data_IF_253028992648
#
_entry.id   IF_253028992648
#
_cell.length_a   1.000
_cell.length_b   1.000
_cell.length_c   1.000
_cell.angle_alpha   90.00
_cell.angle_beta   90.00
_cell.angle_gamma   90.00
#
_symmetry.space_group_name_H-M   'P 1'
#
loop_
_entity.id
_entity.type
_entity.pdbx_description
1 polymer ?
#
# COMPACT_ATOMS: atom_id res chain seq x y z
N UNK A 1 -0.50 34.66 -28.24
CA UNK A 1 0.60 34.75 -27.63
C UNK A 1 0.23 33.24 -27.40
N UNK A 2 0.72 32.15 -27.89
CA UNK A 2 0.96 30.62 -27.29
C UNK A 2 0.75 30.41 -25.78
N UNK A 3 -0.48 30.19 -25.59
CA UNK A 3 -0.29 30.11 -23.65
C UNK A 3 0.63 28.92 -23.47
N UNK A 4 1.68 28.75 -22.18
CA UNK A 4 2.93 28.12 -21.64
C UNK A 4 2.20 27.25 -21.74
N UNK A 5 3.05 25.51 -21.92
CA UNK A 5 1.93 24.11 -21.44
C UNK A 5 1.88 24.04 -20.21
N UNK A 6 2.77 25.03 -18.80
CA UNK A 6 2.42 24.74 -17.97
C UNK A 6 0.83 25.45 -17.32
N UNK A 7 0.70 26.74 -18.25
CA UNK A 7 -0.44 27.50 -17.65
C UNK A 7 -1.90 26.62 -18.82
N UNK A 8 -1.78 25.52 -19.75
CA UNK A 8 -2.75 25.34 -20.55
C UNK A 8 -3.72 24.66 -19.50
N UNK A 9 -5.22 25.39 -19.33
CA UNK A 9 -6.48 24.86 -19.11
C UNK A 9 -6.76 23.75 -20.39
N UNK A 10 -7.75 23.37 -20.24
CA UNK A 10 -8.82 22.59 -21.28
C UNK A 10 -9.84 23.09 -21.30
N UNK A 11 -10.14 23.84 -22.85
CA UNK A 11 -11.61 23.72 -23.13
C UNK A 11 -12.60 23.72 -22.29
N UNK A 12 -12.57 22.72 -21.75
CA UNK A 12 -13.75 21.90 -20.90
C UNK A 12 -13.04 21.17 -20.16
N UNK A 13 -13.54 21.35 -18.48
CA UNK A 13 -12.75 20.04 -18.11
C UNK A 13 -13.24 18.64 -18.08
N UNK A 14 -12.37 17.97 -18.36
CA UNK A 14 -12.29 16.62 -18.09
C UNK A 14 -13.13 15.94 -16.50
N UNK A 15 -13.72 15.36 -16.91
CA UNK A 15 -14.22 14.83 -15.40
C UNK A 15 -14.79 13.50 -15.12
N UNK A 16 -13.89 12.50 -13.82
CA UNK A 16 -14.08 11.69 -14.10
C UNK A 16 -14.94 10.82 -12.71
N UNK A 17 -16.16 9.69 -12.94
CA UNK A 17 -16.89 9.19 -12.06
C UNK A 17 -15.92 8.63 -11.23
N UNK A 18 -16.18 9.01 -9.79
CA UNK A 18 -15.73 8.04 -8.35
C UNK A 18 -16.37 7.74 -7.73
N UNK A 19 -16.84 6.53 -7.21
CA UNK A 19 -17.54 5.64 -6.01
C UNK A 19 -17.24 6.51 -4.56
N UNK A 20 -16.20 7.02 -4.85
CA UNK A 20 -15.69 7.70 -3.34
C UNK A 20 -15.76 9.05 -3.39
N UNK A 21 -15.02 9.89 -3.99
CA UNK A 21 -15.14 11.52 -4.49
C UNK A 21 -16.27 12.04 -5.24
N UNK A 22 -17.07 10.86 -5.63
CA UNK A 22 -18.26 11.34 -7.05
C UNK A 22 -17.89 11.72 -8.08
N UNK A 23 -16.86 12.94 -8.71
CA UNK A 23 -15.90 13.57 -9.20
C UNK A 23 -14.98 13.39 -9.18
N UNK A 24 -13.98 13.56 -10.10
CA UNK A 24 -12.35 13.99 -9.94
C UNK A 24 -12.48 14.50 -11.19
N UNK A 25 -12.06 15.52 -11.24
CA UNK A 25 -12.17 16.72 -11.55
C UNK A 25 -11.05 17.94 -12.64
N UNK A 26 -10.06 17.34 -13.71
CA UNK A 26 -9.27 17.69 -14.55
C UNK A 26 -9.42 18.66 -15.15
N UNK A 27 -8.30 19.69 -15.24
CA UNK A 27 -8.27 21.26 -15.68
C UNK A 27 -7.18 21.13 -16.30
N UNK A 28 -6.13 20.80 -16.04
CA UNK A 28 -5.28 21.29 -17.17
C UNK A 28 -4.34 20.20 -17.25
N UNK A 29 -4.14 20.38 -18.73
CA UNK A 29 -3.87 19.39 -20.28
C UNK A 29 -2.73 18.74 -19.52
N UNK A 30 -1.71 19.42 -18.98
CA UNK A 30 -0.96 17.97 -18.32
C UNK A 30 -1.02 16.90 -17.88
N UNK A 31 -2.55 17.12 -16.44
CA UNK A 31 -2.63 15.94 -15.95
C UNK A 31 -3.41 15.59 -16.52
N UNK A 32 -4.17 15.57 -17.42
CA UNK A 32 -4.75 15.01 -18.53
C UNK A 32 -3.87 14.01 -19.17
N UNK A 33 -2.61 14.82 -19.87
CA UNK A 33 -1.72 13.70 -20.46
C UNK A 33 -0.85 12.61 -19.83
N UNK A 34 -0.46 13.27 -18.54
CA UNK A 34 -0.27 12.09 -17.73
C UNK A 34 -1.41 11.02 -17.10
N UNK A 35 -2.53 11.30 -17.53
CA UNK A 35 -3.21 10.00 -16.89
C UNK A 35 -3.01 9.12 -17.60
N UNK A 36 -3.16 9.71 -19.18
CA UNK A 36 -3.62 9.22 -20.27
C UNK A 36 -1.62 8.43 -20.94
N UNK A 37 -0.50 8.52 -20.00
CA UNK A 37 -0.19 7.87 -20.42
C UNK A 37 0.81 6.60 -19.85
N UNK A 38 0.93 6.07 -20.72
CA UNK A 38 1.12 4.62 -20.19
C UNK A 38 1.70 3.46 -19.32
N UNK A 39 3.18 4.69 -18.60
CA UNK A 39 3.06 4.17 -17.43
C UNK A 39 2.09 4.26 -16.55
N UNK A 40 1.27 5.33 -16.50
CA UNK A 40 0.25 5.48 -15.62
C UNK A 40 -1.17 4.31 -16.02
N UNK A 41 -1.47 4.59 -16.97
CA UNK A 41 -2.53 3.68 -17.62
C UNK A 41 -2.16 1.51 -16.79
N UNK A 42 -0.80 1.49 -16.94
CA UNK A 42 -0.59 0.17 -16.34
C UNK A 42 -1.28 0.13 -14.86
N UNK A 43 -1.70 0.99 -14.11
CA UNK A 43 -1.77 1.07 -12.65
C UNK A 43 -3.50 0.93 -12.35
N UNK A 44 -4.28 0.73 -13.43
CA UNK A 44 -5.49 -0.32 -13.51
C UNK A 44 -5.27 -1.59 -13.83
N UNK A 45 -4.00 -2.54 -13.63
CA UNK A 45 -3.78 -3.64 -13.30
C UNK A 45 -3.20 -4.00 -12.75
N UNK A 46 -2.97 -2.93 -11.31
CA UNK A 46 -2.32 -3.44 -10.18
C UNK A 46 -3.53 -3.12 -8.98
N UNK A 47 -3.98 -4.10 -8.59
CA UNK A 47 -5.22 -4.21 -7.32
C UNK A 47 -3.94 -3.51 -6.50
N UNK A 48 -5.22 -2.32 -5.60
CA UNK A 48 -4.85 -1.49 -4.43
C UNK A 48 -3.83 -2.31 -3.05
N UNK A 49 -4.94 -3.29 -3.17
CA UNK A 49 -4.79 -3.84 -1.85
C UNK A 49 -4.37 -5.58 -1.90
N UNK A 50 -3.79 -5.84 -2.92
CA UNK A 50 -3.36 -6.93 -3.71
C UNK A 50 -3.57 -8.66 -3.15
N UNK A 51 -3.30 -9.19 -2.67
CA UNK A 51 -4.55 -10.30 -1.90
C UNK A 51 -5.35 -10.56 -1.29
N UNK A 52 -5.78 -9.06 -1.19
CA UNK A 52 -6.94 -8.63 -0.02
C UNK A 52 -8.54 -9.02 -0.27
N UNK A 53 -8.49 -9.01 -1.67
CA UNK A 53 -9.71 -9.58 -1.88
C UNK A 53 -9.97 -11.23 -2.02
N UNK A 54 -8.93 -11.74 -1.88
CA UNK A 54 -9.39 -13.27 -1.70
C UNK A 54 -10.42 -13.26 0.12
N UNK A 55 -10.07 -12.13 1.02
CA UNK A 55 -11.03 -12.05 1.93
C UNK A 55 -12.28 -11.28 2.18
N UNK A 56 -12.06 -9.83 1.51
CA UNK A 56 -12.99 -9.02 1.01
C UNK A 56 -13.02 -8.80 -0.45
N UNK A 57 -13.75 -9.50 -0.88
CA UNK A 57 -14.57 -10.36 -2.28
C UNK A 57 -14.72 -8.57 -2.85
N UNK A 58 -15.11 -7.73 -2.83
CA UNK A 58 -14.78 -6.31 -3.02
C UNK A 58 -13.89 -5.76 -3.16
N UNK A 59 -12.41 -5.89 -2.61
CA UNK A 59 -11.12 -5.25 -2.47
C UNK A 59 -10.66 -5.37 -4.03
N UNK A 60 -11.41 -5.21 -4.92
CA UNK A 60 -10.59 -4.97 -6.46
C UNK A 60 -10.43 -4.01 -7.03
N UNK A 61 -10.35 -2.73 -5.99
CA UNK A 61 -10.11 -1.72 -7.12
C UNK A 61 -8.50 -1.76 -7.23
N UNK A 62 -8.22 -0.76 -8.20
CA UNK A 62 -6.46 0.03 -8.72
C UNK A 62 -6.04 0.92 -8.10
N UNK A 63 -4.77 1.04 -7.88
CA UNK A 63 -3.95 1.81 -8.00
C UNK A 63 -4.37 3.17 -8.56
N UNK A 64 -4.67 2.74 -9.91
CA UNK A 64 -5.15 3.92 -11.32
C UNK A 64 -6.67 4.84 -10.34
N UNK A 65 -7.49 4.19 -9.96
CA UNK A 65 -8.52 5.01 -9.10
C UNK A 65 -7.70 5.64 -7.75
N UNK A 66 -6.75 4.93 -6.86
CA UNK A 66 -6.50 5.66 -5.74
C UNK A 66 -5.90 6.62 -6.32
N UNK A 67 -4.85 6.24 -6.79
CA UNK A 67 -3.93 7.73 -7.52
C UNK A 67 -4.58 9.40 -7.98
N UNK A 68 -5.83 8.60 -8.51
CA UNK A 68 -6.85 9.68 -9.09
C UNK A 68 -7.57 10.42 -7.80
N UNK A 69 -7.85 9.81 -6.72
CA UNK A 69 -8.55 9.94 -5.69
C UNK A 69 -7.63 10.74 -5.13
N UNK A 70 -6.31 10.79 -4.89
CA UNK A 70 -4.80 11.94 -3.85
C UNK A 70 -4.79 12.84 -4.89
N UNK A 71 -5.02 12.54 -6.29
CA UNK A 71 -4.78 14.11 -6.93
C UNK A 71 -6.12 14.87 -6.54
N UNK A 72 -7.53 14.28 -6.74
CA UNK A 72 -8.49 15.21 -6.43
C UNK A 72 -8.69 16.14 -4.86
N UNK A 73 -8.34 14.68 -3.80
CA UNK A 73 -8.16 15.65 -2.56
C UNK A 73 -6.69 16.52 -2.41
N UNK A 74 -5.70 16.49 -3.22
CA UNK A 74 -4.74 17.32 -3.10
C UNK A 74 -5.28 18.75 -4.31
N UNK A 75 -5.85 18.36 -5.13
CA UNK A 75 -6.80 19.32 -5.51
C UNK A 75 -7.40 20.27 -4.60
N UNK A 76 -8.46 19.50 -3.85
CA UNK A 76 -9.26 20.35 -3.16
C UNK A 76 -8.72 21.31 -2.17
N UNK A 77 -7.17 20.42 -1.36
CA UNK A 77 -6.63 20.74 -0.60
C UNK A 77 -5.70 22.54 -1.36
N UNK A 78 -5.46 22.82 -2.42
CA UNK A 78 -4.88 23.68 -3.00
C UNK A 78 -6.12 24.69 -3.22
N UNK A 79 -7.56 24.24 -3.65
CA UNK A 79 -7.99 25.43 -3.59
C UNK A 79 -8.64 26.23 -2.77
N UNK A 80 -8.68 25.80 -1.45
CA UNK A 80 -8.99 25.98 0.06
C UNK A 80 -7.74 26.68 0.37
N UNK A 81 -6.18 26.57 0.16
CA UNK A 81 -5.20 27.24 0.78
C UNK A 81 -5.15 28.49 -0.40
N UNK A 82 -4.97 28.57 -1.41
CA UNK A 82 -5.19 29.37 -2.35
C UNK A 82 -6.82 30.89 -2.02
N UNK A 83 -7.70 30.00 -2.04
CA UNK A 83 -8.89 31.08 -1.29
C UNK A 83 -8.89 31.34 -0.23
N UNK A 84 -8.44 31.00 0.85
CA UNK A 84 -8.23 31.08 2.48
C UNK A 84 -6.72 31.37 2.54
N UNK A 85 -5.91 30.96 2.43
CA UNK A 85 -4.89 31.26 2.92
C UNK A 85 -3.39 31.36 2.30
N UNK A 86 -3.93 32.54 1.03
CA UNK A 86 -2.56 32.36 -0.13
C UNK A 86 -1.86 33.58 0.90
N UNK A 87 -0.35 33.80 0.22
CA UNK A 87 0.53 34.06 1.14
C UNK A 87 0.19 35.86 0.76
N UNK A 88 -0.60 36.63 -0.33
CA UNK A 88 -1.24 38.04 -0.10
C UNK A 88 -2.03 37.88 0.95
N UNK A 89 -2.74 37.12 1.35
CA UNK A 89 -3.98 37.25 2.77
C UNK A 89 -3.53 37.06 3.95
N UNK A 90 -2.43 35.72 4.33
CA UNK A 90 -1.77 36.31 5.79
C UNK A 90 -0.44 35.87 5.81
N UNK A 91 0.08 36.17 4.71
CA UNK A 91 1.92 36.76 4.57
C UNK A 91 2.39 35.12 4.70
N UNK A 92 3.67 35.27 5.53
CA UNK A 92 4.65 34.43 6.21
C UNK A 92 3.90 32.92 6.04
N UNK A 93 4.02 31.48 5.35
CA UNK A 93 3.34 30.06 5.84
C UNK A 93 2.39 30.27 5.02
N UNK A 94 1.89 31.38 4.03
CA UNK A 94 0.72 31.53 3.53
C UNK A 94 0.96 30.25 1.83
N UNK A 95 -0.21 29.96 1.15
CA UNK A 95 0.00 29.22 0.56
C UNK A 95 0.60 29.95 -1.32
N UNK A 96 1.66 29.62 -1.41
CA UNK A 96 2.05 30.01 -3.20
C UNK A 96 1.20 29.41 -4.17
N UNK A 97 0.57 30.22 -4.66
CA UNK A 97 -0.55 29.28 -6.14
C UNK A 97 0.74 28.63 -7.18
N UNK A 98 2.38 29.17 -7.51
CA UNK A 98 2.85 28.50 -8.49
C UNK A 98 3.00 27.08 -7.82
N UNK A 99 2.71 26.56 -6.30
CA UNK A 99 3.80 25.00 -5.84
C UNK A 99 2.27 24.29 -6.62
N UNK A 100 0.88 24.79 -6.88
CA UNK A 100 -0.34 24.08 -7.40
C UNK A 100 -0.05 22.70 -8.21
N UNK A 101 0.60 23.13 -9.91
CA UNK A 101 1.39 22.32 -10.49
C UNK A 101 2.29 21.02 -10.05
N UNK A 102 3.20 21.46 -9.25
CA UNK A 102 4.03 20.50 -9.06
C UNK A 102 3.26 19.29 -7.55
N UNK A 103 2.38 19.96 -7.22
CA UNK A 103 1.95 19.59 -5.89
C UNK A 103 0.76 18.13 -6.99
N UNK A 104 -0.51 18.99 -7.82
CA UNK A 104 -0.97 18.07 -8.46
C UNK A 104 0.11 17.08 -8.80
N UNK A 105 0.91 17.02 -9.72
CA UNK A 105 1.74 16.10 -10.82
C UNK A 105 2.30 14.77 -9.26
N UNK A 106 2.89 15.16 -8.23
CA UNK A 106 3.03 14.60 -7.74
C UNK A 106 2.30 13.72 -6.76
N UNK A 107 0.98 14.23 -6.13
CA UNK A 107 -0.23 13.27 -5.69
C UNK A 107 -0.66 12.38 -6.68
N UNK A 108 -0.90 12.91 -8.17
CA UNK A 108 -1.42 11.94 -9.31
C UNK A 108 -0.30 10.75 -9.50
N UNK A 109 1.20 11.12 -9.58
CA UNK A 109 2.25 10.22 -9.61
C UNK A 109 2.76 9.45 -8.55
N UNK A 110 2.31 9.79 -7.34
CA UNK A 110 3.15 9.33 -6.42
C UNK A 110 3.24 7.50 -6.36
N UNK A 111 2.58 6.82 -6.71
CA UNK A 111 2.77 5.24 -6.61
C UNK A 111 2.53 4.85 -8.03
N UNK A 112 3.02 5.28 -9.10
CA UNK A 112 3.69 4.58 -10.21
C UNK A 112 4.54 3.64 -10.20
N UNK A 113 5.54 4.02 -9.11
CA UNK A 113 6.51 2.50 -8.85
C UNK A 113 6.29 0.98 -8.93
N UNK A 114 4.60 1.01 -7.81
CA UNK A 114 4.13 -0.37 -7.65
C UNK A 114 4.30 -1.21 -8.55
N UNK A 115 4.99 -2.70 -8.54
CA UNK A 115 4.60 -3.72 -8.77
C UNK A 115 3.44 -4.28 -8.56
N UNK A 116 3.01 -5.80 -9.24
CA UNK A 116 2.10 -6.75 -8.95
C UNK A 116 2.46 -7.22 -7.51
N UNK A 117 0.86 -7.22 -7.43
CA UNK A 117 0.76 -7.38 -5.51
C UNK A 117 1.85 -6.50 -4.56
N UNK A 118 2.27 -5.63 -5.47
CA UNK A 118 3.11 -4.32 -4.62
C UNK A 118 3.74 -4.87 -3.95
N UNK A 119 3.67 -4.83 -1.96
CA UNK A 119 4.67 -5.16 -1.11
C UNK A 119 5.12 -6.79 -1.19
N UNK A 120 4.79 -7.76 -1.50
CA UNK A 120 5.01 -9.08 -1.40
C UNK A 120 5.98 -9.16 -2.53
N UNK A 121 5.63 -8.53 -3.77
CA UNK A 121 6.64 -8.22 -4.98
C UNK A 121 7.78 -7.71 -4.69
N UNK A 122 8.16 -6.73 -4.00
CA UNK A 122 8.78 -5.73 -3.14
C UNK A 122 9.59 -6.13 -2.43
N UNK A 123 9.40 -6.99 -1.44
CA UNK A 123 10.61 -8.18 -0.30
C UNK A 123 10.80 -9.23 -1.22
N UNK A 124 9.96 -9.89 -2.74
CA UNK A 124 11.21 -11.32 -2.84
C UNK A 124 12.38 -10.35 -3.53
N UNK A 125 11.80 -9.54 -4.52
CA UNK A 125 12.70 -9.35 -5.48
C UNK A 125 13.26 -7.71 -5.52
N UNK A 126 13.41 -7.41 -4.23
CA UNK A 126 13.86 -6.29 -3.25
C UNK A 126 14.26 -5.03 -4.37
N UNK A 127 12.44 -4.43 -4.66
CA UNK A 127 12.51 -3.00 -5.11
C UNK A 127 12.16 -2.51 -4.43
N UNK A 128 12.12 -1.59 -5.06
CA UNK A 128 11.74 0.24 -4.07
C UNK A 128 10.84 0.67 -4.76
N UNK A 129 9.21 0.19 -4.70
CA UNK A 129 8.76 1.82 -5.31
C UNK A 129 8.51 3.07 -5.28
N UNK A 130 9.15 3.52 -4.48
CA UNK A 130 9.31 5.08 -4.46
C UNK A 130 10.78 5.58 -5.52
N UNK A 131 11.71 4.41 -4.74
CA UNK A 131 12.57 4.59 -6.10
C UNK A 131 12.40 4.48 -7.24
N UNK A 132 11.60 3.74 -8.00
CA UNK A 132 11.03 3.30 -9.09
C UNK A 132 10.07 4.01 -9.17
N UNK A 133 8.99 4.70 -8.84
CA UNK A 133 8.58 6.33 -9.08
C UNK A 133 9.36 6.90 -9.18
N UNK A 134 10.58 7.44 -8.68
CA UNK A 134 11.84 8.63 -9.13
C UNK A 134 12.28 8.20 -10.50
N UNK A 135 12.82 7.36 -10.86
CA UNK A 135 13.23 6.60 -11.88
C UNK A 135 12.00 6.80 -13.12
N UNK A 136 10.64 6.45 -12.80
CA UNK A 136 9.57 6.35 -14.09
C UNK A 136 9.46 7.92 -14.19
N UNK A 137 9.67 9.08 -13.18
CA UNK A 137 9.51 10.49 -13.44
C UNK A 137 10.84 11.21 -14.26
N UNK A 138 12.02 10.53 -14.06
CA UNK A 138 13.29 11.16 -14.14
C UNK A 138 13.42 10.38 -15.28
N UNK A 139 13.35 9.34 -16.27
CA UNK A 139 14.03 8.06 -17.13
C UNK A 139 13.57 9.39 -18.58
N UNK A 140 14.14 9.22 -19.51
CA UNK A 140 13.69 10.29 -20.64
C UNK A 140 13.06 9.16 -21.33
N UNK A 141 13.37 8.06 -21.05
CA UNK A 141 13.01 6.75 -21.92
C UNK A 141 11.53 7.25 -21.97
N UNK A 142 10.56 7.11 -20.28
CA UNK A 142 9.34 7.43 -20.57
C UNK A 142 8.40 8.50 -20.83
N UNK A 143 6.77 8.16 -21.10
CA UNK A 143 6.26 9.42 -21.47
C UNK A 143 5.65 9.70 -20.44
N UNK A 144 6.13 10.09 -19.22
CA UNK A 144 5.74 10.34 -17.96
C UNK A 144 6.91 11.47 -18.08
N UNK A 145 7.72 11.23 -18.52
CA UNK A 145 9.33 12.25 -18.46
C UNK A 145 8.75 13.35 -19.46
N UNK A 146 8.78 12.79 -20.77
CA UNK A 146 8.73 13.58 -21.48
C UNK A 146 7.06 14.21 -21.26
N UNK A 147 6.13 14.45 -21.14
CA UNK A 147 5.21 15.39 -20.85
C UNK A 147 5.78 16.10 -19.76
N UNK A 148 6.30 15.99 -18.50
CA UNK A 148 6.58 16.70 -17.05
C UNK A 148 7.71 17.76 -17.85
N UNK A 149 9.05 17.20 -18.89
CA UNK A 149 9.95 18.33 -19.20
C UNK A 149 9.24 19.08 -20.18
N UNK A 150 7.79 19.18 -20.82
CA UNK A 150 7.39 20.31 -21.63
C UNK A 150 7.09 21.41 -20.56
N UNK A 151 6.70 21.10 -19.23
CA UNK A 151 6.07 21.79 -18.43
C UNK A 151 7.43 23.09 -18.21
N UNK A 152 8.51 22.95 -18.07
CA UNK A 152 9.29 23.46 -17.77
C UNK A 152 10.55 22.72 -17.59
N UNK A 153 12.07 22.80 -17.65
CA UNK A 153 13.12 22.57 -17.75
C UNK A 153 13.53 22.03 -15.99
N UNK A 154 13.52 21.16 -15.91
CA UNK A 154 14.04 20.24 -14.55
C UNK A 154 12.86 20.11 -13.45
N UNK A 155 11.51 20.06 -14.29
CA UNK A 155 10.47 19.61 -13.70
C UNK A 155 10.17 18.43 -13.25
N UNK A 156 10.29 17.44 -14.56
CA UNK A 156 10.65 16.19 -13.86
C UNK A 156 11.05 15.77 -12.24
N UNK A 157 12.42 16.46 -12.46
CA UNK A 157 13.07 16.63 -11.24
C UNK A 157 12.74 17.35 -9.66
N UNK A 158 11.90 18.33 -9.89
CA UNK A 158 11.03 19.05 -8.67
C UNK A 158 10.01 17.93 -8.53
N UNK A 159 9.01 17.19 -9.18
CA UNK A 159 7.84 16.17 -9.19
C UNK A 159 8.79 15.12 -8.05
N UNK A 160 9.84 14.72 -8.89
CA UNK A 160 10.46 13.26 -7.72
C UNK A 160 10.77 14.38 -6.70
N UNK A 161 10.98 15.13 -6.39
CA UNK A 161 11.92 15.63 -5.20
C UNK A 161 10.90 15.84 -3.87
N UNK A 162 9.63 15.76 -4.55
CA UNK A 162 8.16 15.87 -3.59
C UNK A 162 7.90 14.49 -2.97
N UNK A 163 8.11 12.83 -3.82
CA UNK A 163 8.48 11.96 -3.86
C UNK A 163 9.61 11.52 -2.66
N UNK A 164 10.60 11.83 -2.99
CA UNK A 164 12.04 11.57 -1.91
C UNK A 164 12.20 12.49 -0.86
N UNK A 165 10.98 13.40 -0.83
CA UNK A 165 10.62 14.73 0.76
C UNK A 165 11.86 15.54 1.05
N UNK A 166 12.35 15.59 -0.72
CA UNK A 166 13.34 16.59 -0.47
C UNK A 166 13.03 17.94 -1.17
N UNK A 167 11.82 18.11 -1.61
CA UNK A 167 11.13 19.39 -2.78
C UNK A 167 10.99 20.54 -0.97
N UNK A 168 11.60 21.21 -1.41
CA UNK A 168 11.61 22.84 -0.59
C UNK A 168 10.71 23.39 0.10
N UNK A 169 9.25 22.85 -0.24
CA UNK A 169 8.32 23.96 0.54
C UNK A 169 7.40 22.35 1.24
N UNK A 170 7.64 22.88 2.31
CA UNK A 170 7.25 21.40 3.24
C UNK A 170 5.22 21.11 2.96
N UNK A 171 4.95 22.44 2.78
CA UNK A 171 3.35 21.96 2.69
C UNK A 171 3.09 21.02 1.22
N UNK A 172 3.70 21.21 0.48
CA UNK A 172 3.93 20.36 -0.85
C UNK A 172 4.31 18.89 -0.59
N UNK A 173 5.16 18.75 0.31
CA UNK A 173 5.64 17.47 0.74
C UNK A 173 4.74 16.74 1.71
N UNK A 174 3.99 17.42 2.59
CA UNK A 174 2.94 17.15 3.25
C UNK A 174 1.59 16.72 3.18
N UNK A 175 0.83 17.35 1.73
CA UNK A 175 -0.18 17.18 1.74
C UNK A 175 0.12 15.91 0.80
N UNK A 176 0.90 15.20 0.13
CA UNK A 176 1.31 13.87 -0.38
C UNK A 176 1.66 12.86 0.76
N UNK A 177 3.11 13.35 1.92
CA UNK A 177 3.39 12.61 3.12
C UNK A 177 3.21 12.97 4.36
N UNK A 178 2.71 12.43 4.59
CA UNK A 178 2.54 13.45 6.18
C UNK A 178 1.39 12.15 6.98
N UNK A 179 1.35 12.44 8.31
CA UNK A 179 0.20 11.56 9.08
C UNK A 179 -1.54 11.97 8.88
N UNK A 180 -1.84 12.96 8.16
CA UNK A 180 -3.11 12.97 7.42
C UNK A 180 -2.71 13.85 6.60
N UNK A 181 -2.74 13.11 5.44
CA UNK A 181 -1.92 13.56 3.53
C UNK A 181 -2.92 13.06 2.72
N UNK A 182 -3.28 13.35 1.25
CA UNK A 182 -4.22 12.72 0.48
C UNK A 182 -4.09 11.27 0.15
N UNK A 183 -3.21 11.34 0.14
CA UNK A 183 -2.70 9.55 0.06
C UNK A 183 -3.13 8.79 1.16
N UNK A 184 -3.08 9.07 2.63
CA UNK A 184 -3.79 8.14 3.77
C UNK A 184 -5.49 8.05 3.88
N UNK A 185 -6.05 9.79 3.19
CA UNK A 185 -7.45 10.19 3.33
C UNK A 185 -8.33 9.42 1.92
N UNK A 186 -7.24 9.71 0.61
CA UNK A 186 -8.09 8.64 -0.45
C UNK A 186 -8.30 7.32 -0.20
N UNK A 187 -6.75 6.61 0.70
CA UNK A 187 -6.73 5.09 0.49
C UNK A 187 -7.94 4.40 1.87
N UNK A 188 -8.14 5.11 2.79
CA UNK A 188 -9.04 4.93 4.16
C UNK A 188 -10.21 4.74 3.41
N UNK A 189 -10.41 5.81 3.04
CA UNK A 189 -12.18 5.39 2.16
C UNK A 189 -12.37 4.80 1.26
N UNK A 190 -11.52 4.79 0.16
CA UNK A 190 -11.77 3.52 -0.87
C UNK A 190 -11.65 2.28 -0.44
N UNK A 191 -10.52 2.31 0.68
CA UNK A 191 -10.40 0.09 0.84
C UNK A 191 -11.60 0.39 2.40
N UNK A 192 -12.08 1.06 2.66
CA UNK A 192 -13.57 0.82 3.65
C UNK A 192 -14.61 0.92 2.48
N UNK A 193 -15.04 1.89 1.48
CA UNK A 193 -15.43 1.06 0.40
C UNK A 193 -15.73 0.07 -0.51
N UNK A 194 -14.70 -0.63 -1.02
CA UNK A 194 -14.32 -1.38 -1.21
C UNK A 194 -14.17 -2.76 -0.54
N UNK A 195 -13.86 -2.65 0.44
CA UNK A 195 -13.94 -3.52 1.71
C UNK A 195 -15.38 -4.06 1.74
N UNK A 196 -16.12 -3.41 1.79
CA UNK A 196 -17.42 -3.08 2.46
C UNK A 196 -18.02 -3.06 4.20
N UNK A 197 -16.68 -2.38 4.87
CA UNK A 197 -16.47 -2.07 6.17
C UNK A 197 -16.83 -0.63 6.08
N UNK A 198 -17.24 -0.20 7.70
CA UNK A 198 -17.62 0.82 7.81
C UNK A 198 -16.27 1.75 8.67
N UNK A 199 -15.47 0.68 8.79
CA UNK A 199 -14.29 1.06 9.63
C UNK A 199 -13.51 2.70 9.52
N UNK A 200 -13.50 2.62 8.21
CA UNK A 200 -12.58 3.79 7.53
C UNK A 200 -13.08 4.84 7.20
N UNK A 201 -14.20 4.79 7.67
CA UNK A 201 -14.81 6.23 7.22
C UNK A 201 -15.04 7.17 8.37
N UNK A 202 -14.23 8.53 7.84
CA UNK A 202 -14.34 9.52 8.61
C UNK A 202 -14.87 11.17 7.72
N UNK A 203 -15.51 12.34 7.80
CA UNK A 203 -15.60 13.48 7.58
C UNK A 203 -14.58 13.84 7.07
N UNK A 204 -14.50 14.20 6.12
CA UNK A 204 -13.09 14.23 4.83
C UNK A 204 -13.63 15.34 4.51
N UNK A 205 -14.91 15.92 4.37
CA UNK A 205 -15.39 17.29 4.16
C UNK A 205 -15.13 18.14 5.69
N UNK A 206 -15.10 17.81 6.41
CA UNK A 206 -14.42 18.20 7.77
C UNK A 206 -12.88 18.48 8.01
N UNK A 207 -12.32 17.45 8.11
CA UNK A 207 -10.57 17.41 7.44
C UNK A 207 -10.23 18.86 6.66
N UNK A 208 -10.96 18.64 5.77
CA UNK A 208 -10.35 20.11 4.50
C UNK A 208 -11.38 21.32 4.66
N UNK A 209 -11.69 21.00 5.80
CA UNK A 209 -12.34 22.47 5.99
C UNK A 209 -11.50 23.43 7.11
N UNK A 210 -11.05 22.54 8.03
CA UNK A 210 -9.73 22.60 9.12
C UNK A 210 -8.81 22.65 9.00
N UNK A 211 -8.05 22.20 7.92
CA UNK A 211 -6.66 21.84 7.52
C UNK A 211 -6.25 23.50 7.18
N UNK A 212 -5.04 23.93 7.55
CA UNK A 212 -4.05 25.12 7.05
C UNK A 212 -2.85 24.86 6.98
N UNK A 213 -2.19 25.58 6.27
CA UNK A 213 -0.92 25.53 5.66
C UNK A 213 -0.11 26.83 6.87
N UNK A 214 1.46 26.22 7.77
CA UNK A 214 2.25 27.36 7.97
C UNK A 214 3.25 26.92 7.55
N UNK A 215 4.53 27.87 7.79
CA UNK A 215 5.59 27.87 7.67
C UNK A 215 6.21 26.52 7.52
N UNK A 216 6.26 26.26 8.68
CA UNK A 216 6.52 24.40 8.71
C UNK A 216 5.48 23.29 7.82
N UNK A 217 4.79 23.63 7.15
CA UNK A 217 3.93 22.57 6.88
C UNK A 217 2.23 22.91 6.63
N UNK A 218 1.80 21.74 7.27
CA UNK A 218 0.38 21.13 7.17
C UNK A 218 -0.14 21.26 8.88
N UNK A 219 -0.83 22.16 9.44
CA UNK A 219 -1.52 21.71 10.86
C UNK A 219 -3.17 21.71 10.67
N UNK A 220 -3.57 21.84 11.38
CA UNK A 220 -5.46 21.97 11.26
C UNK A 220 -5.75 22.25 12.70
N UNK A 221 -6.51 23.21 12.15
CA UNK A 221 -7.51 24.39 13.56
C UNK A 221 -8.00 23.40 14.71
N UNK A 222 -7.32 24.10 15.93
CA UNK A 222 -7.89 23.43 17.12
C UNK A 222 -9.57 23.36 17.42
N UNK A 223 -10.28 24.02 16.52
CA UNK A 223 -11.38 23.50 16.68
C UNK A 223 -12.32 22.41 16.16
N UNK A 224 -11.01 21.83 15.03
CA UNK A 224 -11.10 20.83 14.19
C UNK A 224 -10.82 19.52 15.31
N UNK A 225 -10.30 19.82 16.06
CA UNK A 225 -9.47 17.81 16.59
C UNK A 225 -10.67 17.05 16.82
N UNK A 226 -11.73 17.48 17.04
CA UNK A 226 -12.60 15.73 17.10
C UNK A 226 -12.30 15.43 15.58
N UNK A 227 -12.74 15.71 14.24
CA UNK A 227 -12.71 15.48 13.20
C UNK A 227 -11.66 14.72 13.21
N UNK A 228 -10.13 15.27 13.66
CA UNK A 228 -9.05 14.45 13.19
C UNK A 228 -8.45 13.18 14.35
N UNK A 229 -9.40 13.32 15.42
CA UNK A 229 -9.66 12.11 16.12
C UNK A 229 -10.65 11.07 15.40
N UNK A 230 -11.74 11.24 14.91
CA UNK A 230 -11.99 10.82 14.45
C UNK A 230 -11.11 9.66 13.04
N UNK A 231 -10.73 10.92 12.24
CA UNK A 231 -9.76 10.52 11.53
C UNK A 231 -8.91 9.12 12.16
N UNK A 232 -8.06 9.34 12.76
CA UNK A 232 -7.10 8.90 14.01
C UNK A 232 -7.53 6.83 14.03
N UNK A 233 -8.85 6.89 14.63
CA UNK A 233 -10.03 6.31 15.37
C UNK A 233 -10.01 4.96 14.12
N UNK A 234 -10.63 5.62 12.82
CA UNK A 234 -10.70 5.38 11.96
C UNK A 234 -9.70 4.51 10.62
N UNK A 235 -8.42 4.94 11.05
CA UNK A 235 -7.15 4.75 10.43
C UNK A 235 -6.81 3.65 11.49
N UNK A 236 -6.63 3.09 12.73
CA UNK A 236 -6.71 2.61 13.34
C UNK A 236 -7.62 1.31 13.43
N UNK A 237 -8.88 1.48 12.87
CA UNK A 237 -9.48 0.56 12.59
C UNK A 237 -9.69 -0.17 11.67
N UNK A 238 -8.94 0.38 10.34
CA UNK A 238 -8.96 -0.25 9.33
C UNK A 238 -7.62 -1.16 9.40
N UNK A 239 -6.58 -0.56 10.04
CA UNK A 239 -5.20 -1.39 10.45
C UNK A 239 -5.83 -2.95 10.85
N UNK A 240 -6.31 -3.09 12.04
CA UNK A 240 -6.94 -4.02 12.97
C UNK A 240 -7.95 -4.76 12.35
N UNK A 241 -9.08 -4.59 11.68
CA UNK A 241 -10.23 -5.11 10.57
C UNK A 241 -9.74 -5.25 9.69
N UNK A 242 -9.02 -4.93 8.92
CA UNK A 242 -8.61 -5.48 7.12
C UNK A 242 -7.01 -5.30 6.81
N UNK A 243 -6.31 -4.61 7.06
CA UNK A 243 -5.00 -5.02 6.62
C UNK A 243 -3.81 -6.19 7.47
N UNK A 244 -4.60 -6.22 8.74
CA UNK A 244 -3.95 -6.81 9.83
C UNK A 244 -4.85 -8.54 10.04
N UNK A 245 -6.04 -8.70 8.94
CA UNK A 245 -6.67 -9.34 8.94
C UNK A 245 -5.98 -10.63 8.36
N UNK A 246 -6.16 -11.73 9.28
CA UNK A 246 -5.01 -13.07 8.91
C UNK A 246 -5.37 -13.87 8.00
N UNK A 247 -6.41 -14.18 7.36
CA UNK A 247 -6.62 -14.37 6.16
C UNK A 247 -5.45 -13.83 5.18
N UNK A 248 -6.10 -12.75 5.20
CA UNK A 248 -5.24 -11.53 3.95
C UNK A 248 -3.88 -11.79 4.15
N UNK A 249 -3.49 -11.81 5.42
CA UNK A 249 -1.97 -12.09 5.63
C UNK A 249 -1.37 -13.66 5.48
N UNK A 250 -2.03 -14.52 5.29
CA UNK A 250 -2.09 -16.21 4.87
C UNK A 250 -1.90 -16.23 3.84
N UNK A 251 -2.72 -15.01 2.23
CA UNK A 251 -2.70 -15.54 1.27
C UNK A 251 -1.14 -14.16 0.33
N UNK A 252 -1.26 -13.43 1.77
CA UNK A 252 0.66 -12.84 0.93
C UNK A 252 1.52 -13.70 1.77
N UNK A 253 1.50 -14.46 2.85
CA UNK A 253 2.88 -15.86 2.65
C UNK A 253 2.68 -16.45 2.24
N UNK A 254 1.70 -17.17 1.22
CA UNK A 254 1.48 -17.91 0.56
C UNK A 254 2.40 -17.29 -1.00
N UNK A 255 2.07 -16.06 -1.23
CA UNK A 255 2.04 -16.17 -2.16
C UNK A 255 4.17 -15.36 -2.33
N UNK A 256 4.32 -15.13 -1.36
CA UNK A 256 5.93 -15.12 -1.04
C UNK A 256 6.42 -17.25 -1.24
N UNK A 257 5.93 -17.82 -0.43
CA UNK A 257 6.44 -19.05 -0.65
C UNK A 257 6.32 -19.30 -2.23
N UNK A 258 5.03 -18.92 -2.77
CA UNK A 258 5.09 -19.82 -4.16
C UNK A 258 6.14 -18.88 -5.15
N UNK A 259 6.86 -17.36 -5.15
CA UNK A 259 7.30 -16.46 -5.52
C UNK A 259 9.44 -17.27 -5.36
N UNK A 260 9.41 -17.87 -4.23
CA UNK A 260 10.20 -18.28 -3.37
C UNK A 260 10.34 -19.21 -3.98
N UNK A 261 9.55 -20.23 -4.17
CA UNK A 261 10.10 -21.88 -4.72
C UNK A 261 10.48 -21.75 -6.36
N UNK A 262 9.66 -20.40 -7.01
CA UNK A 262 9.70 -20.27 -8.14
C UNK A 262 11.35 -19.85 -8.56
N UNK A 263 11.51 -18.71 -7.53
CA UNK A 263 13.40 -18.21 -7.54
C UNK A 263 14.30 -19.36 -7.16
N UNK A 264 14.13 -20.59 -6.47
CA UNK A 264 14.90 -21.48 -5.89
C UNK A 264 15.06 -22.41 -7.15
N UNK A 265 13.82 -22.90 -7.78
CA UNK A 265 13.87 -24.01 -9.23
C UNK A 265 14.21 -23.08 -10.59
N UNK A 266 14.07 -21.84 -10.68
CA UNK A 266 14.81 -20.82 -11.50
C UNK A 266 16.44 -21.30 -11.59
N UNK A 267 17.49 -20.83 -10.12
CA UNK A 267 18.55 -21.64 -10.12
C UNK A 267 18.72 -23.08 -10.51
N UNK A 268 17.82 -23.90 -10.43
CA UNK A 268 18.04 -25.49 -10.81
C UNK A 268 17.90 -26.09 -12.03
N UNK A 269 16.61 -25.15 -12.84
CA UNK A 269 16.29 -25.55 -13.76
C UNK A 269 15.33 -24.58 -14.75
N UNK A 270 16.47 -23.13 -15.16
CA UNK A 270 15.97 -22.25 -15.94
C UNK A 270 14.80 -22.28 -16.92
N UNK A 271 15.35 -23.63 -17.79
CA UNK A 271 14.23 -23.80 -18.72
C UNK A 271 12.54 -23.54 -18.91
N UNK A 272 12.34 -23.60 -17.47
CA UNK A 272 11.03 -24.37 -17.02
C UNK A 272 10.19 -22.49 -17.70
N UNK A 273 11.11 -21.70 -16.72
CA UNK A 273 10.65 -20.36 -16.96
C UNK A 273 10.86 -19.77 -17.95
N UNK A 274 12.12 -20.05 -18.70
CA UNK A 274 11.99 -19.38 -20.64
C UNK A 274 11.10 -19.79 -21.06
N UNK A 275 10.22 -20.80 -21.05
CA UNK A 275 9.15 -20.66 -21.89
C UNK A 275 7.69 -20.21 -21.77
N UNK A 276 7.57 -19.86 -20.37
CA UNK A 276 6.58 -19.98 -19.87
C UNK A 276 6.56 -18.34 -18.89
N UNK A 277 7.45 -18.15 -18.42
CA UNK A 277 7.54 -17.08 -17.39
C UNK A 277 8.53 -15.99 -17.93
N UNK A 278 8.55 -15.61 -19.04
CA UNK A 278 9.88 -15.03 -19.57
C UNK A 278 9.92 -13.93 -18.98
N UNK A 279 9.02 -13.29 -18.90
CA UNK A 279 9.07 -11.42 -18.35
C UNK A 279 9.32 -11.38 -17.06
N UNK A 280 9.35 -12.66 -16.41
CA UNK A 280 9.82 -12.60 -14.74
C UNK A 280 11.20 -13.17 -14.44
N UNK A 281 11.80 -13.48 -15.75
CA UNK A 281 13.43 -14.09 -15.87
C UNK A 281 13.94 -13.05 -15.27
N UNK A 282 14.06 -11.53 -15.59
CA UNK A 282 15.39 -10.74 -15.25
C UNK A 282 14.97 -10.52 -14.09
N UNK A 283 14.12 -10.61 -13.25
CA UNK A 283 14.34 -10.51 -11.71
C UNK A 283 14.33 -11.43 -11.10
N UNK A 284 14.31 -13.26 -11.79
CA UNK A 284 14.43 -14.18 -11.16
C UNK A 284 16.18 -14.32 -11.03
N UNK A 285 16.79 -13.50 -11.99
CA UNK A 285 18.05 -12.93 -12.28
C UNK A 285 19.07 -12.29 -11.44
N UNK A 286 17.73 -11.62 -10.33
CA UNK A 286 18.49 -10.00 -9.84
C UNK A 286 18.91 -9.11 -11.21
N UNK A 287 18.41 -8.93 -12.07
CA UNK A 287 18.84 -7.96 -13.39
C UNK A 287 18.01 -7.92 -13.78
N UNK A 288 16.66 -6.75 -13.89
CA UNK A 288 15.82 -6.25 -14.44
C UNK A 288 16.15 -4.28 -14.37
N UNK A 289 15.57 -4.10 -15.82
CA UNK A 289 15.63 -2.92 -16.05
C UNK A 289 14.28 -1.81 -15.98
N UNK A 290 14.17 -0.83 -16.19
CA UNK A 290 13.18 -0.20 -15.99
C UNK A 290 12.01 -0.85 -16.52
N UNK A 291 12.39 -0.73 -18.40
CA UNK A 291 11.68 -1.22 -18.98
C UNK A 291 11.04 -2.84 -19.23
N UNK A 292 11.73 -3.78 -18.17
CA UNK A 292 11.19 -5.11 -17.74
C UNK A 292 10.17 -4.97 -16.31
N UNK A 293 10.34 -4.02 -15.39
CA UNK A 293 9.46 -3.84 -14.71
C UNK A 293 8.44 -3.54 -14.97
N UNK A 294 8.19 -2.19 -16.18
CA UNK A 294 6.94 -1.68 -16.31
C UNK A 294 6.18 -2.84 -17.36
N UNK A 295 6.93 -3.94 -17.76
CA UNK A 295 5.84 -4.98 -17.94
C UNK A 295 4.96 -6.04 -17.15
N UNK A 296 5.47 -5.48 -15.95
CA UNK A 296 4.82 -6.67 -14.94
C UNK A 296 3.34 -5.89 -14.33
N UNK A 297 2.35 -6.91 -14.04
CA UNK A 297 1.19 -6.68 -13.46
C UNK A 297 0.88 -7.40 -13.21
N UNK A 298 -0.71 -7.17 -12.13
CA UNK A 298 -1.11 -8.48 -11.58
C UNK A 298 -1.22 -9.62 -12.01
N UNK A 299 -2.09 -9.32 -13.32
CA UNK A 299 -2.41 -9.98 -14.44
C UNK A 299 -1.38 -10.85 -15.62
N UNK A 300 -0.35 -10.35 -15.20
CA UNK A 300 1.47 -11.57 -15.72
C UNK A 300 1.14 -12.18 -15.12
N UNK A 301 1.47 -12.21 -13.70
CA UNK A 301 1.35 -13.45 -12.43
C UNK A 301 0.89 -14.09 -12.57
N UNK A 302 -0.41 -13.75 -11.96
CA UNK A 302 -1.48 -14.59 -12.27
C UNK A 302 -1.23 -15.28 -13.21
N UNK A 303 -1.21 -15.33 -14.61
CA UNK A 303 -1.31 -16.35 -15.65
C UNK A 303 0.20 -17.35 -15.65
N UNK A 304 1.21 -16.52 -15.17
CA UNK A 304 2.12 -17.53 -14.51
C UNK A 304 2.03 -18.45 -13.55
N UNK A 305 1.04 -18.26 -12.86
CA UNK A 305 0.08 -18.88 -11.44
C UNK A 305 -0.01 -20.05 -11.92
N UNK A 306 -1.54 -19.97 -12.98
CA UNK A 306 -2.29 -20.55 -13.65
C UNK A 306 -1.09 -22.12 -14.57
N UNK A 307 0.33 -21.49 -14.74
CA UNK A 307 0.52 -22.18 -15.56
C UNK A 307 1.88 -23.21 -14.64
N UNK A 308 2.30 -22.65 -13.83
CA UNK A 308 3.13 -22.74 -12.82
C UNK A 308 2.02 -24.38 -11.92
N UNK A 309 0.76 -23.86 -11.78
CA UNK A 309 -0.36 -24.82 -11.35
C UNK A 309 -0.10 -26.37 -11.82
N UNK A 310 0.03 -26.53 -13.37
CA UNK A 310 0.25 -27.88 -14.11
C UNK A 310 1.51 -27.91 -14.24
N UNK A 311 3.17 -27.20 -13.46
CA UNK A 311 4.27 -27.83 -13.81
C UNK A 311 4.36 -29.19 -13.19
N UNK A 312 5.52 -29.65 -13.17
CA UNK A 312 6.39 -31.22 -12.88
C UNK A 312 6.69 -30.76 -11.50
N UNK A 313 7.42 -29.72 -11.03
CA UNK A 313 7.26 -29.59 -9.61
C UNK A 313 6.27 -29.41 -8.95
N UNK A 314 6.32 -30.57 -8.07
CA UNK A 314 5.10 -30.69 -6.90
C UNK A 314 4.74 -29.67 -6.32
N UNK A 315 5.81 -29.15 -5.60
CA UNK A 315 5.76 -28.10 -4.28
C UNK A 315 5.23 -26.95 -5.09
N UNK A 316 6.37 -26.03 -6.52
CA UNK A 316 5.42 -25.10 -7.35
C UNK A 316 4.01 -25.48 -7.75
N UNK A 317 3.70 -26.47 -8.08
CA UNK A 317 2.19 -26.62 -8.35
C UNK A 317 1.14 -26.98 -7.52
N UNK A 318 1.44 -27.15 -6.43
CA UNK A 318 0.36 -27.17 -5.17
C UNK A 318 0.68 -25.62 -4.39
N UNK A 319 1.71 -25.37 -3.93
CA UNK A 319 1.51 -23.66 -3.91
C UNK A 319 0.52 -22.93 -4.54
N UNK A 320 0.99 -22.99 -5.93
CA UNK A 320 0.08 -22.13 -7.21
C UNK A 320 -1.40 -23.04 -7.26
N UNK A 321 -1.75 -24.08 -7.31
CA UNK A 321 -3.53 -24.42 -6.95
C UNK A 321 -3.69 -23.92 -5.45
N UNK A 322 -2.93 -23.94 -4.45
CA UNK A 322 -3.25 -23.52 -3.48
C UNK A 322 -3.70 -21.91 -3.52
N UNK A 323 -2.83 -21.51 -3.82
CA UNK A 323 -3.03 -19.73 -4.02
C UNK A 323 -4.20 -19.20 -4.72
N UNK A 324 -4.04 -19.96 -6.31
CA UNK A 324 -5.43 -19.54 -7.06
C UNK A 324 -6.97 -20.16 -6.91
N UNK A 325 -6.88 -21.43 -6.23
CA UNK A 325 -8.45 -21.85 -5.63
C UNK A 325 -8.93 -21.64 -4.07
N UNK A 326 -7.46 -20.32 -3.30
CA UNK A 326 -8.39 -20.07 -2.29
C UNK A 326 -8.24 -20.94 -1.29
N UNK A 327 -6.83 -21.81 -1.07
CA UNK A 327 -6.44 -22.50 0.15
C UNK A 327 -6.03 -21.83 1.02
N UNK A 328 -6.02 -21.07 2.02
CA UNK A 328 -5.06 -20.32 2.53
C UNK A 328 -4.53 -21.18 4.29
N UNK A 329 -3.52 -20.87 4.69
CA UNK A 329 -2.89 -21.71 5.54
C UNK A 329 -3.90 -20.98 6.89
N UNK A 330 -3.79 -21.60 8.04
CA UNK A 330 -4.50 -21.19 8.74
C UNK A 330 -3.36 -20.70 9.65
N UNK A 331 -3.71 -20.10 11.05
CA UNK A 331 -3.07 -19.39 11.66
C UNK A 331 -3.45 -19.59 13.30
N UNK A 332 -2.50 -19.62 14.26
CA UNK A 332 -2.82 -19.62 15.53
C UNK A 332 -1.83 -18.53 16.31
N UNK A 333 -2.24 -17.59 17.24
CA UNK A 333 -1.66 -16.48 18.06
C UNK A 333 -0.50 -17.44 18.86
N UNK A 334 0.50 -16.76 18.94
CA UNK A 334 1.70 -17.25 20.22
C UNK A 334 2.11 -16.27 20.94
N UNK A 335 3.19 -16.93 22.19
CA UNK A 335 3.40 -15.74 22.88
C UNK A 335 5.26 -15.74 22.43
N UNK A 336 5.70 -14.81 21.73
CA UNK A 336 7.17 -15.02 20.98
C UNK A 336 8.12 -15.40 21.92
N UNK A 337 7.96 -15.13 23.28
CA UNK A 337 8.93 -14.98 24.25
C UNK A 337 9.15 -16.18 24.92
N UNK A 338 8.18 -17.11 24.73
CA UNK A 338 7.82 -18.60 25.33
C UNK A 338 7.44 -20.20 24.52
N UNK A 339 7.02 -19.13 23.29
CA UNK A 339 6.67 -20.51 22.78
C UNK A 339 7.19 -20.76 21.38
N UNK A 340 8.14 -20.02 21.08
CA UNK A 340 9.51 -20.27 19.89
C UNK A 340 9.97 -21.87 19.71
N UNK A 341 10.17 -22.05 21.15
CA UNK A 341 10.47 -23.60 20.77
C UNK A 341 9.58 -24.93 20.41
N UNK A 342 8.45 -24.60 20.86
CA UNK A 342 7.24 -25.00 20.08
C UNK A 342 6.58 -25.19 18.98
N UNK A 343 6.73 -23.81 18.38
CA UNK A 343 6.89 -24.05 17.19
C UNK A 343 7.49 -24.61 16.24
N UNK A 344 9.27 -24.99 16.48
CA UNK A 344 9.84 -25.71 15.92
C UNK A 344 9.75 -27.42 16.11
N UNK A 345 8.78 -27.51 17.14
CA UNK A 345 8.29 -28.92 17.46
C UNK A 345 7.00 -29.59 16.42
N UNK A 346 6.12 -28.03 16.64
CA UNK A 346 5.09 -28.03 15.55
C UNK A 346 5.53 -27.70 13.80
N UNK A 347 6.82 -27.94 13.56
CA UNK A 347 7.56 -27.69 12.08
C UNK A 347 7.39 -29.42 11.53
N UNK A 348 8.40 -29.75 13.02
CA UNK A 348 8.39 -31.07 12.62
C UNK A 348 7.17 -31.85 12.46
N UNK A 349 6.20 -31.87 13.43
CA UNK A 349 5.03 -32.75 12.81
C UNK A 349 4.43 -32.34 11.24
N UNK A 350 4.76 -31.15 10.79
CA UNK A 350 4.39 -30.59 9.63
C UNK A 350 5.11 -31.71 8.54
N UNK A 351 6.58 -31.43 8.83
CA UNK A 351 7.21 -32.33 8.10
C UNK A 351 6.82 -33.68 8.20
N UNK A 352 6.64 -34.45 9.16
CA UNK A 352 6.00 -35.48 9.56
C UNK A 352 4.91 -36.16 8.32
N UNK A 353 3.92 -35.43 8.58
CA UNK A 353 2.53 -35.14 7.71
C UNK A 353 3.14 -34.98 5.94
N UNK A 354 4.13 -34.82 5.74
CA UNK A 354 4.54 -34.78 4.18
C UNK A 354 4.17 -33.48 3.97
N UNK A 355 4.29 -32.34 4.37
CA UNK A 355 4.71 -31.03 4.14
C UNK A 355 6.17 -30.66 4.26
N UNK A 356 6.40 -29.64 3.36
CA UNK A 356 7.87 -29.03 3.83
C UNK A 356 7.17 -27.85 4.53
N UNK A 357 7.81 -27.64 5.64
CA UNK A 357 7.52 -27.06 6.76
C UNK A 357 8.50 -25.36 5.75
N UNK A 358 9.10 -24.99 5.14
CA UNK A 358 9.99 -24.24 4.58
C UNK A 358 8.70 -23.33 3.60
N UNK A 359 7.94 -23.88 3.25
CA UNK A 359 6.96 -23.59 2.13
C UNK A 359 5.70 -23.54 2.65
N UNK A 360 5.40 -24.41 3.98
CA UNK A 360 4.18 -24.30 4.05
C UNK A 360 3.84 -24.18 5.74
N UNK A 361 5.11 -23.13 6.25
CA UNK A 361 4.80 -22.92 7.67
C UNK A 361 5.27 -21.24 7.43
N UNK A 362 4.69 -20.24 8.15
CA UNK A 362 5.52 -19.04 8.53
C UNK A 362 4.90 -18.69 9.73
N UNK A 363 6.31 -17.54 9.95
CA UNK A 363 5.60 -16.56 11.54
C UNK A 363 5.68 -15.53 10.90
N UNK A 364 4.54 -15.04 11.22
CA UNK A 364 4.24 -13.42 10.65
C UNK A 364 3.93 -12.65 11.93
N UNK A 365 4.77 -11.72 12.51
CA UNK A 365 4.32 -10.65 13.22
C UNK A 365 3.60 -9.62 12.51
N UNK A 366 2.92 -9.19 12.71
CA UNK A 366 2.24 -7.11 12.57
C UNK A 366 3.31 -6.19 12.80
N UNK A 367 4.08 -6.57 12.86
CA UNK A 367 5.50 -5.37 12.59
C UNK A 367 5.88 -5.21 11.61
N UNK A 368 6.31 -6.20 10.59
CA UNK A 368 6.71 -6.32 9.33
C UNK A 368 5.28 -5.53 8.12
N UNK A 369 4.28 -4.97 8.77
CA UNK A 369 3.42 -4.20 7.87
C UNK A 369 4.14 -3.09 7.09
N UNK A 370 3.80 -2.74 5.66
CA UNK A 370 4.15 -0.85 5.25
C UNK A 370 3.55 -0.13 5.75
N UNK A 371 2.58 -0.26 7.07
CA UNK A 371 1.69 0.99 7.31
C UNK A 371 2.32 1.46 8.41
N UNK A 372 2.68 2.81 8.11
CA UNK A 372 3.27 3.56 9.91
C UNK A 372 1.57 3.65 10.79
N UNK A 373 1.78 3.35 11.81
CA UNK A 373 1.13 4.08 12.68
C UNK A 373 1.50 5.36 13.54
N UNK A 374 0.48 5.98 13.79
CA UNK A 374 0.84 7.15 14.57
C UNK A 374 1.77 7.59 15.99
N UNK A 375 3.03 7.67 15.88
CA UNK A 375 3.98 7.34 17.09
C UNK A 375 4.42 9.18 17.32
N UNK A 376 3.90 9.68 18.29
CA UNK A 376 4.11 10.87 18.59
C UNK A 376 5.08 11.40 19.19
N UNK A 377 5.76 10.37 19.44
CA UNK A 377 6.93 10.60 20.58
C UNK A 377 8.50 10.06 19.63
N UNK A 378 8.24 9.77 18.80
CA UNK A 378 9.43 9.21 17.23
C UNK A 378 10.56 10.22 17.21
N UNK A 379 10.03 11.62 17.97
CA UNK A 379 10.86 12.50 16.84
C UNK A 379 11.45 13.15 15.91
N UNK A 380 10.68 12.51 14.76
CA UNK A 380 10.32 12.52 13.75
C UNK A 380 9.16 13.78 13.40
N UNK A 381 9.41 14.77 12.27
CA UNK A 381 8.17 15.95 12.41
C UNK A 381 6.93 15.47 12.02
N UNK A 382 7.24 14.67 10.61
CA UNK A 382 6.36 14.37 9.86
C UNK A 382 5.15 13.16 10.36
N UNK A 383 6.11 12.86 11.14
CA UNK A 383 5.11 11.64 12.37
C UNK A 383 3.55 12.35 13.55
N UNK A 384 4.33 13.46 13.71
CA UNK A 384 3.26 14.42 14.30
C UNK A 384 2.22 15.45 13.95
N UNK A 385 1.19 15.60 14.29
CA UNK A 385 0.02 16.10 14.02
C UNK A 385 -0.01 17.32 14.56
N UNK A 386 -0.30 18.85 14.20
CA UNK A 386 -0.25 20.02 14.94
C UNK A 386 -1.74 20.36 14.43
N UNK A 387 -2.48 20.78 15.92
CA UNK A 387 -3.49 21.27 15.93
C UNK A 387 -3.19 22.98 16.46
N UNK A 388 -3.39 23.80 15.32
CA UNK A 388 -3.27 25.52 15.23
C UNK A 388 -4.27 26.08 16.20
N UNK A 389 -3.87 26.60 17.16
CA UNK A 389 -4.92 27.53 18.07
C UNK A 389 -5.01 28.84 17.64
N UNK A 390 -6.50 29.72 17.94
CA UNK A 390 -6.62 30.94 17.76
C UNK A 390 -5.52 32.05 17.64
N UNK A 391 -4.30 31.98 18.56
CA UNK A 391 -3.35 32.96 18.42
C UNK A 391 -2.36 32.20 18.08
N UNK A 392 -2.40 31.29 17.20
CA UNK A 392 -1.24 30.80 16.11
C UNK A 392 -0.37 29.55 16.85
N UNK A 393 -0.61 29.38 17.72
CA UNK A 393 0.56 28.35 18.51
C UNK A 393 0.38 27.15 17.93
N UNK A 394 1.13 25.69 17.86
CA UNK A 394 0.56 24.56 17.57
C UNK A 394 0.57 24.01 18.95
N UNK A 395 0.04 22.57 18.66
CA UNK A 395 0.12 21.99 20.02
C UNK A 395 0.05 20.52 18.91
N UNK A 396 0.69 19.67 19.49
CA UNK A 396 0.73 17.96 19.15
C UNK A 396 -0.42 17.70 19.35
N UNK A 397 -1.50 16.93 18.76
CA UNK A 397 -2.60 16.17 18.71
C UNK A 397 -2.81 15.47 20.30
N UNK A 398 -1.56 14.47 20.68
CA UNK A 398 -2.12 13.47 21.75
C UNK A 398 -1.92 14.27 23.23
N UNK A 399 -0.87 15.56 23.15
CA UNK A 399 -0.97 16.48 23.75
C UNK A 399 -2.80 16.90 24.68
N UNK A 400 -3.37 16.67 23.71
CA UNK A 400 -4.74 17.35 24.18
C UNK A 400 -6.18 16.55 23.73
N UNK A 401 -5.38 15.41 22.91
CA UNK A 401 -6.83 14.54 23.19
C UNK A 401 -5.87 13.06 23.63
N UNK A 402 -7.15 12.87 24.37
CA UNK A 402 -6.78 11.36 25.61
C UNK A 402 -7.32 10.24 25.00
N UNK A 403 -7.80 10.17 24.09
CA UNK A 403 -8.27 9.19 22.67
C UNK A 403 -6.96 9.03 21.89
N UNK A 404 -6.36 10.21 21.62
CA UNK A 404 -5.10 9.52 20.25
C UNK A 404 -4.37 9.14 21.95
N UNK A 405 -4.09 10.03 22.55
CA UNK A 405 -2.79 9.31 23.26
C UNK A 405 -2.90 7.46 24.07
N UNK A 406 -4.70 7.59 24.31
CA UNK A 406 -4.71 6.05 24.60
C UNK A 406 -4.21 4.82 23.35
N UNK A 407 -4.54 5.92 22.18
CA UNK A 407 -4.47 4.91 20.86
C UNK A 407 -3.34 4.62 19.98
N UNK A 408 -2.19 5.81 20.45
CA UNK A 408 -0.96 6.03 19.99
C UNK A 408 -0.09 5.38 21.05
N UNK A 409 -0.33 4.41 22.02
CA UNK A 409 0.62 3.70 22.79
C UNK A 409 1.15 2.57 21.74
N UNK A 410 1.89 1.95 22.88
CA UNK A 410 2.10 0.43 22.15
C UNK A 410 1.38 -0.56 21.56
N UNK A 411 1.31 -0.87 20.40
CA UNK A 411 0.49 -1.80 19.64
C UNK A 411 0.84 -3.18 20.18
N UNK A 412 -0.10 -3.44 20.29
CA UNK A 412 -0.39 -5.17 20.76
C UNK A 412 0.16 -6.12 19.57
N UNK A 413 1.21 -6.66 19.49
CA UNK A 413 1.95 -7.42 18.15
C UNK A 413 1.20 -8.67 18.10
N UNK A 414 0.42 -8.89 17.47
CA UNK A 414 -0.72 -10.31 16.74
C UNK A 414 0.58 -10.95 16.30
N UNK A 415 1.39 -11.56 17.19
CA UNK A 415 2.42 -12.78 16.24
C UNK A 415 1.78 -14.29 15.71
N UNK A 416 1.64 -14.03 14.83
CA UNK A 416 0.80 -15.67 14.11
C UNK A 416 1.90 -16.65 13.97
N UNK A 417 1.97 -17.78 14.08
CA UNK A 417 2.15 -19.22 13.37
C UNK A 417 1.13 -19.67 12.09
N UNK A 418 1.55 -19.81 11.18
CA UNK A 418 0.97 -20.39 10.09
C UNK A 418 1.30 -21.64 9.51
N UNK A 419 0.17 -22.81 9.10
CA UNK A 419 0.32 -23.83 8.82
C UNK A 419 -0.60 -24.33 8.08
N UNK A 420 -0.50 -25.55 7.06
CA UNK A 420 -1.04 -26.44 6.43
C UNK A 420 -3.06 -26.34 7.18
N UNK A 421 -3.90 -26.17 6.72
CA UNK A 421 -5.15 -25.84 7.65
C UNK A 421 -5.35 -27.59 7.26
N UNK A 422 -5.32 -28.79 6.55
CA UNK A 422 -5.57 -30.50 6.84
C UNK A 422 -4.23 -30.72 8.24
N UNK A 423 -4.01 -29.62 9.03
CA UNK A 423 -3.19 -30.32 10.03
C UNK A 423 -4.09 -30.61 11.57
N UNK A 424 -5.57 -29.36 11.07
CA UNK A 424 -6.43 -29.49 12.43
C UNK A 424 -7.72 -29.67 11.38
N UNK A 425 -7.88 -29.82 10.27
CA UNK A 425 -8.57 -30.38 9.65
C UNK A 425 -9.10 -31.70 8.77
N UNK A 426 -9.62 -32.52 9.69
CA UNK A 426 -9.39 -34.02 8.54
C UNK A 426 -10.06 -34.22 7.44
N UNK A 427 -11.20 -33.40 7.28
CA UNK A 427 -12.02 -33.43 6.03
C UNK A 427 -10.92 -32.66 4.89
N UNK A 428 -9.72 -31.93 5.04
CA UNK A 428 -9.08 -31.47 4.21
C UNK A 428 -8.35 -32.36 4.09
N UNK A 429 -7.75 -33.31 4.84
CA UNK A 429 -6.58 -33.97 4.27
C UNK A 429 -6.97 -35.33 4.14
N UNK A 430 -6.23 -35.47 2.80
CA UNK A 430 -6.05 -37.01 1.65
C UNK A 430 -5.62 -37.73 2.47
N UNK A 431 -4.78 -37.61 3.67
CA UNK A 431 -3.71 -38.89 4.35
C UNK A 431 -3.96 -38.82 5.27
N UNK A 432 -5.10 -38.20 6.11
CA UNK A 432 -5.69 -38.03 7.62
C UNK A 432 -5.26 -39.72 8.31
N UNK A 433 -5.67 -40.55 7.72
CA UNK A 433 -5.42 -42.09 8.04
C UNK A 433 -4.15 -42.76 8.65
N UNK A 434 -3.48 -42.13 7.78
CA UNK A 434 -1.94 -42.18 7.39
C UNK A 434 -1.25 -41.69 8.22
N UNK A 435 -1.13 -40.60 9.23
CA UNK A 435 -0.67 -39.70 9.74
C UNK A 435 -1.53 -39.78 10.88
N UNK A 436 -2.89 -40.26 11.34
CA UNK A 436 -3.96 -39.63 12.35
C UNK A 436 -3.13 -39.04 13.57
N UNK A 437 -1.95 -40.02 14.26
CA UNK A 437 -1.66 -39.82 15.23
C UNK A 437 -0.38 -38.19 15.19
N UNK A 438 -0.32 -37.54 14.25
CA UNK A 438 0.79 -36.76 14.08
C UNK A 438 -0.57 -35.68 14.43
N UNK A 439 -1.33 -35.79 13.02
CA UNK A 439 -2.24 -34.57 13.67
C UNK A 439 -3.08 -34.52 14.54
N UNK A 440 -3.16 -35.45 15.34
CA UNK A 440 -4.14 -35.13 17.00
C UNK A 440 -3.21 -34.60 17.98
N UNK A 441 -1.61 -34.97 17.63
CA UNK A 441 -0.88 -34.46 18.46
C UNK A 441 -0.71 -33.10 18.18
N UNK A 442 -0.79 -32.35 16.98
CA UNK A 442 -0.41 -30.91 16.24
C UNK A 442 -1.53 -30.47 16.96
N UNK A 443 -2.82 -31.32 16.34
CA UNK A 443 -4.19 -30.24 17.12
C UNK A 443 -3.93 -30.11 18.55
N UNK A 444 -3.72 -30.93 19.56
CA UNK A 444 -3.48 -30.43 20.21
C UNK A 444 -3.03 -29.13 21.06
N UNK A 445 -1.87 -29.19 20.55
CA UNK A 445 -1.16 -27.88 20.80
C UNK A 445 -1.74 -26.28 20.41
N UNK A 446 -3.31 -26.45 19.64
CA UNK A 446 -4.58 -25.72 19.03
C UNK A 446 -5.39 -25.60 19.75
N UNK A 447 -5.85 -24.13 20.36
CA UNK A 447 -6.97 -23.85 21.12
C UNK A 447 -7.73 -22.84 20.78
N UNK A 448 -8.93 -22.54 20.42
CA UNK A 448 -9.51 -20.92 19.86
C UNK A 448 -8.45 -20.10 18.68
N UNK A 449 -7.45 -21.12 17.86
CA UNK A 449 -7.12 -20.06 17.19
C UNK A 449 -5.50 -19.48 18.20
N UNK A 450 -5.32 -19.79 19.65
CA UNK A 450 -4.29 -19.80 20.21
C UNK A 450 -3.32 -21.07 20.23
N UNK A 451 -2.23 -21.02 20.21
CA UNK A 451 -0.89 -22.25 20.66
C UNK A 451 -1.23 -22.10 22.52
N UNK A 452 -1.24 -23.19 22.81
CA UNK A 452 -1.67 -23.79 24.69
C UNK A 452 0.15 -24.39 24.51
#
# INVERSE_FOLDING_TARGET
>A
MMTMYKEQLLPIEKVFRDPVHNYIHVQHQVILDLINAKEFQRLRRIKQLGTTSYTFHGAEHTRFAHSLGVYEITRRICDIFARNFSIEKIGRGGWDENERLVALCAALLHDLGHGPFSHTFEHIFATDHEAITVEIITSPETEIFQILNQVEAGFPEKVASVITHEYPNPQVVQMISSQIDADRMDYLLRDAYFTGTEYGTFDLTRILRVIRPYEGGIAFSYSGMHAVEDYIVSRYQMYVQVYFHKVSRSMEVMLEHLLDRAHELYQETPEIFALHSQLLVPFLRGQFTLADYLKLDDGVLTTYFIQWAEESDRLLSDLAKRWLHRKPLKSATFDEDRQLPLIEELKLLVEKAGFDPTYYTAINSSYDLPYDFYRPKSGVHRTQIELQQNDGTLIELSQVSQLVAAIAGEITVDHRFYFPKEMIDRDSSANYDLFSETYQEFAAHIHNGALI
#
